data_IF_843037669827
#
_entry.id   IF_843037669827
#
_cell.length_a   1.000
_cell.length_b   1.000
_cell.length_c   1.000
_cell.angle_alpha   90.00
_cell.angle_beta   90.00
_cell.angle_gamma   90.00
#
_symmetry.space_group_name_H-M   'P 1'
#
loop_
_entity.id
_entity.type
_entity.pdbx_description
1 polymer ?
#
# COMPACT_ATOMS: atom_id res chain seq x y z
N UNK A 1 20.67 41.11 12.86
CA UNK A 1 19.47 40.14 12.86
C UNK A 1 19.15 39.58 11.58
N UNK A 2 19.84 38.39 11.90
CA UNK A 2 19.05 37.23 10.42
C UNK A 2 18.03 36.44 11.11
N UNK A 3 17.05 36.84 10.19
CA UNK A 3 15.66 35.47 10.24
C UNK A 3 16.34 34.51 10.25
N UNK A 4 16.16 33.71 11.26
CA UNK A 4 16.51 31.99 11.15
C UNK A 4 15.54 31.35 10.21
N UNK A 5 15.22 31.10 9.08
CA UNK A 5 14.33 30.21 8.40
C UNK A 5 13.77 29.10 9.09
N UNK A 6 12.16 29.07 9.14
CA UNK A 6 11.60 27.81 9.89
C UNK A 6 12.01 26.53 9.31
N UNK A 7 12.84 25.58 10.17
CA UNK A 7 12.98 23.97 9.32
C UNK A 7 11.70 23.82 8.30
N UNK A 8 11.59 23.55 7.41
CA UNK A 8 10.65 22.88 6.56
C UNK A 8 10.53 21.10 7.43
N UNK A 9 9.07 21.32 7.88
CA UNK A 9 8.90 20.02 8.23
C UNK A 9 8.84 19.02 7.10
N UNK A 10 9.53 18.02 7.41
CA UNK A 10 9.71 16.65 6.82
C UNK A 10 8.73 16.11 6.46
N UNK A 11 7.58 16.53 5.63
CA UNK A 11 6.69 15.62 5.41
C UNK A 11 6.87 14.24 4.97
N UNK A 12 6.53 13.34 5.51
CA UNK A 12 6.67 11.77 5.15
C UNK A 12 6.79 11.72 3.84
N UNK A 13 7.78 11.12 3.25
CA UNK A 13 7.88 11.23 1.83
C UNK A 13 6.52 10.24 0.98
N UNK A 14 6.34 11.27 0.07
CA UNK A 14 4.98 10.66 -0.57
C UNK A 14 5.85 9.32 -1.10
N UNK A 15 4.91 8.00 -1.46
CA UNK A 15 6.09 6.92 -2.20
C UNK A 15 5.00 6.70 -3.34
N UNK A 16 6.00 6.32 -3.99
CA UNK A 16 5.40 5.62 -5.59
C UNK A 16 4.91 4.39 -5.54
N UNK A 17 4.19 4.14 -6.09
CA UNK A 17 3.58 2.76 -6.60
C UNK A 17 4.79 1.48 -6.02
N UNK A 18 5.88 1.95 -7.29
CA UNK A 18 7.28 1.34 -6.55
C UNK A 18 7.96 1.38 -5.85
N UNK A 19 8.35 2.50 -4.95
CA UNK A 19 8.80 2.17 -3.65
C UNK A 19 7.97 1.65 -2.61
N UNK A 20 6.91 1.62 -2.79
CA UNK A 20 5.49 1.11 -2.51
C UNK A 20 5.98 -0.74 -2.23
N UNK A 21 5.98 -1.29 -3.37
CA UNK A 21 6.53 -2.70 -4.04
C UNK A 21 7.79 -2.86 -3.42
N UNK A 22 8.72 -2.12 -3.32
CA UNK A 22 10.23 -2.32 -3.14
C UNK A 22 10.12 -2.76 -1.35
N UNK A 23 9.63 -1.84 -0.65
CA UNK A 23 9.27 -1.66 1.03
C UNK A 23 8.50 -2.78 1.64
N UNK A 24 7.41 -3.55 0.70
CA UNK A 24 7.17 -4.71 0.98
C UNK A 24 7.61 -5.93 0.45
N UNK A 25 8.56 -5.84 -0.42
CA UNK A 25 9.68 -7.04 -0.65
C UNK A 25 10.32 -6.86 0.35
N UNK A 26 10.36 -5.32 0.45
CA UNK A 26 11.70 -5.92 2.66
C UNK A 26 11.47 -6.08 2.76
N UNK A 27 10.16 -5.64 3.40
CA UNK A 27 9.65 -6.31 4.88
C UNK A 27 9.43 -8.15 4.68
N UNK A 28 8.65 -8.41 3.43
CA UNK A 28 8.78 -10.09 3.31
C UNK A 28 10.24 -10.75 3.53
N UNK A 29 11.26 -10.23 2.95
CA UNK A 29 12.82 -10.31 3.01
C UNK A 29 13.27 -10.70 4.81
N UNK A 30 13.11 -9.09 5.20
CA UNK A 30 13.87 -9.01 6.56
C UNK A 30 12.87 -9.37 7.72
N UNK A 31 11.52 -9.38 7.59
CA UNK A 31 10.54 -10.24 8.52
C UNK A 31 10.67 -9.26 9.55
N UNK A 32 10.56 -7.61 9.83
CA UNK A 32 10.88 -7.05 10.83
C UNK A 32 9.41 -7.55 11.86
N UNK A 33 9.81 -7.41 13.17
CA UNK A 33 8.52 -7.67 14.19
C UNK A 33 7.42 -7.01 14.13
N UNK A 34 6.29 -7.34 14.58
CA UNK A 34 4.81 -5.78 14.70
C UNK A 34 4.76 -5.97 13.05
N UNK A 35 5.01 -6.40 11.99
CA UNK A 35 4.53 -5.75 10.15
C UNK A 35 3.40 -6.65 10.09
N UNK A 36 2.50 -5.42 9.71
CA UNK A 36 0.92 -5.79 9.41
C UNK A 36 1.48 -6.85 7.80
N UNK A 37 2.27 -6.34 7.28
CA UNK A 37 2.71 -6.53 6.36
C UNK A 37 3.29 -8.30 5.80
N UNK A 38 4.06 -8.93 6.82
CA UNK A 38 4.39 -10.03 7.56
C UNK A 38 3.38 -11.25 7.34
N UNK A 39 2.46 -10.67 8.94
CA UNK A 39 0.89 -10.96 9.03
C UNK A 39 0.36 -11.44 8.30
N UNK A 40 -0.03 -10.17 7.08
CA UNK A 40 -0.76 -11.05 6.12
C UNK A 40 -0.07 -11.69 5.04
N UNK A 41 1.15 -12.03 4.98
CA UNK A 41 2.04 -13.06 4.04
C UNK A 41 1.71 -14.18 4.73
N UNK A 42 2.11 -13.99 6.18
CA UNK A 42 2.16 -15.87 6.99
C UNK A 42 0.47 -16.11 6.96
N UNK A 43 -0.15 -15.20 7.13
CA UNK A 43 -2.02 -15.61 6.62
C UNK A 43 -2.40 -16.50 5.63
N UNK A 44 -1.34 -15.78 4.68
CA UNK A 44 -1.64 -16.51 3.12
C UNK A 44 -2.69 -15.63 2.06
N UNK A 45 -2.77 -16.46 0.92
CA UNK A 45 -3.73 -15.79 -0.28
C UNK A 45 -4.69 -15.56 -0.23
N UNK A 46 -5.66 -16.53 0.76
CA UNK A 46 -6.98 -16.00 1.56
C UNK A 46 -7.77 -14.93 2.16
N UNK A 47 -6.73 -14.85 2.80
CA UNK A 47 -6.62 -13.62 4.18
C UNK A 47 -6.54 -12.18 3.61
N UNK A 48 -5.89 -12.24 2.38
CA UNK A 48 -5.23 -11.22 1.52
C UNK A 48 -6.17 -10.70 0.37
N UNK A 49 -6.56 -11.98 0.06
CA UNK A 49 -7.59 -11.85 -1.13
C UNK A 49 -8.86 -11.38 -0.26
N UNK A 50 -9.27 -11.28 0.34
CA UNK A 50 -10.76 -10.48 1.86
C UNK A 50 -10.19 -9.16 2.12
N UNK A 51 -9.65 -8.92 2.14
CA UNK A 51 -9.01 -7.29 2.47
C UNK A 51 -8.95 -6.54 1.06
N UNK A 52 -8.14 -6.88 0.04
CA UNK A 52 -8.57 -7.07 -1.43
C UNK A 52 -9.84 -6.80 -1.91
N UNK A 53 -10.62 -7.62 -1.47
CA UNK A 53 -12.10 -7.47 -1.74
C UNK A 53 -12.70 -6.24 -1.03
N UNK A 54 -12.55 -6.58 0.14
CA UNK A 54 -13.01 -5.55 1.16
C UNK A 54 -12.50 -3.95 0.68
N UNK A 55 -11.52 -3.72 0.75
CA UNK A 55 -10.67 -1.90 -0.04
C UNK A 55 -11.44 -1.69 -1.20
N UNK A 56 -11.91 -3.18 -2.03
CA UNK A 56 -12.33 -2.34 -3.46
C UNK A 56 -13.71 -1.74 -3.32
N UNK A 57 -14.40 -3.38 -2.27
CA UNK A 57 -16.32 -2.30 -2.01
C UNK A 57 -15.86 -1.11 -1.41
N UNK A 58 -14.85 -0.56 -0.20
CA UNK A 58 -14.95 0.43 0.43
C UNK A 58 -14.66 1.65 -0.50
N UNK A 59 -13.69 1.39 -1.11
CA UNK A 59 -13.27 2.27 -2.28
C UNK A 59 -14.30 2.95 -3.18
N UNK A 60 -15.79 1.93 -3.87
CA UNK A 60 -16.29 2.34 -4.54
C UNK A 60 -17.83 3.46 -3.63
N UNK A 61 -17.59 2.79 -2.52
CA UNK A 61 -18.55 3.16 -1.25
C UNK A 61 -17.95 4.99 -0.81
N UNK A 62 -16.78 5.17 -0.89
CA UNK A 62 -16.49 6.34 -0.75
C UNK A 62 -16.26 6.99 -2.12
N UNK A 63 -15.78 6.84 -3.20
CA UNK A 63 -16.15 7.50 -4.64
C UNK A 63 -17.73 7.85 -4.35
N UNK A 64 -18.54 7.12 -3.92
CA UNK A 64 -19.84 7.55 -4.32
C UNK A 64 -20.36 8.37 -3.28
N UNK A 65 -20.06 7.92 -1.85
CA UNK A 65 -20.82 8.86 -1.10
C UNK A 65 -19.91 9.58 0.18
N UNK A 66 -18.83 9.71 -0.13
CA UNK A 66 -17.94 10.44 0.68
C UNK A 66 -16.57 11.33 0.33
N UNK A 67 -16.58 11.04 -0.54
CA UNK A 67 -15.60 11.87 -1.42
C UNK A 67 -14.30 11.88 -1.65
N UNK A 68 -13.66 12.80 -2.25
CA UNK A 68 -12.32 12.34 -2.72
C UNK A 68 -10.99 12.16 -1.75
N UNK A 69 -10.96 12.48 -0.34
CA UNK A 69 -10.14 11.94 0.49
C UNK A 69 -10.24 10.97 0.84
N UNK A 70 -11.26 10.60 1.07
CA UNK A 70 -11.98 9.08 1.77
C UNK A 70 -11.61 8.30 0.37
N UNK A 71 -11.76 8.56 -0.70
CA UNK A 71 -12.06 8.02 -1.77
C UNK A 71 -10.63 7.50 -1.80
N UNK A 72 -9.58 8.78 -2.05
CA UNK A 72 -7.90 8.49 -2.18
C UNK A 72 -7.71 7.49 -1.11
N UNK A 73 -8.01 7.32 0.45
CA UNK A 73 -7.69 6.36 1.32
C UNK A 73 -7.91 5.14 0.77
N UNK A 74 -9.01 4.95 0.69
CA UNK A 74 -9.41 3.65 0.41
C UNK A 74 -8.44 2.94 -0.77
N UNK A 75 -8.29 3.96 -1.80
CA UNK A 75 -7.70 3.17 -2.71
C UNK A 75 -5.99 3.13 -2.85
N UNK A 76 -5.72 4.00 -2.00
CA UNK A 76 -4.67 3.34 -1.43
C UNK A 76 -4.55 2.27 -0.14
N UNK A 77 -5.36 1.68 0.42
CA UNK A 77 -5.73 0.55 0.53
C UNK A 77 -5.20 -0.86 -0.17
N UNK A 78 -6.25 -0.44 -1.25
CA UNK A 78 -6.24 -0.99 -2.11
C UNK A 78 -4.95 -1.53 -2.94
N UNK A 79 -4.72 -0.77 -2.91
CA UNK A 79 -3.01 -0.63 -4.08
C UNK A 79 -2.35 -1.60 -2.85
N UNK A 80 -2.01 -1.06 -1.54
CA UNK A 80 -1.34 -1.69 -0.47
C UNK A 80 -1.79 -3.10 -1.10
N UNK A 81 -3.09 -3.48 -0.98
CA UNK A 81 -3.28 -4.97 -0.43
C UNK A 81 -3.02 -5.93 -1.55
N UNK A 82 -3.39 -5.52 -2.58
CA UNK A 82 -2.78 -5.44 -4.48
C UNK A 82 -1.41 -5.89 -4.55
N UNK A 83 -0.92 -4.97 -3.54
CA UNK A 83 1.24 -5.33 -3.94
C UNK A 83 1.14 -6.47 -2.66
N UNK A 84 1.00 -6.30 -1.44
CA UNK A 84 0.67 -8.00 -0.81
C UNK A 84 0.45 -9.18 -1.48
N UNK A 85 -0.77 -8.73 -2.13
CA UNK A 85 -1.41 -10.19 -2.97
C UNK A 85 -0.08 -10.04 -4.37
N UNK A 86 0.45 -10.26 -4.68
CA UNK A 86 1.40 -9.92 -5.79
C UNK A 86 2.82 -10.56 -4.95
N UNK A 87 3.38 -10.26 -3.98
CA UNK A 87 4.60 -10.66 -2.94
C UNK A 87 3.67 -11.54 -2.62
N UNK A 88 2.76 -12.09 -2.17
CA UNK A 88 2.39 -13.88 -1.35
C UNK A 88 2.11 -14.43 -3.10
N UNK A 89 2.06 -13.86 -4.35
CA UNK A 89 2.14 -15.24 -5.55
C UNK A 89 3.50 -15.32 -6.26
N UNK A 90 4.60 -14.49 -5.48
CA UNK A 90 5.67 -14.60 -6.39
C UNK A 90 5.93 -13.53 -7.78
N UNK A 91 4.78 -12.80 -7.71
CA UNK A 91 4.86 -11.53 -9.22
C UNK A 91 5.62 -10.44 -8.81
N UNK A 92 6.05 -9.80 -9.99
CA UNK A 92 6.77 -8.56 -9.96
C UNK A 92 6.36 -7.71 -10.84
N UNK A 93 6.51 -6.73 -10.23
CA UNK A 93 5.49 -5.34 -11.34
C UNK A 93 5.38 -5.45 -12.60
N UNK A 94 7.09 -6.26 -13.26
CA UNK A 94 6.78 -6.17 -14.87
C UNK A 94 5.60 -7.09 -15.30
N UNK A 95 5.27 -8.36 -14.49
CA UNK A 95 4.36 -9.03 -14.66
C UNK A 95 2.68 -8.57 -14.81
N UNK A 96 2.90 -7.78 -13.59
CA UNK A 96 1.02 -6.94 -14.09
C UNK A 96 1.63 -5.41 -15.36
N UNK A 97 2.18 -4.81 -14.89
CA UNK A 97 2.41 -3.97 -15.90
C UNK A 97 1.92 -3.97 -17.41
N UNK A 98 2.89 -5.50 -17.95
CA UNK A 98 2.55 -6.09 -18.92
C UNK A 98 1.24 -6.23 -19.47
N UNK A 99 0.33 -6.13 -18.49
CA UNK A 99 -1.09 -6.12 -19.12
C UNK A 99 -1.72 -4.90 -19.18
N UNK A 100 -1.08 -3.50 -19.02
CA UNK A 100 -1.88 -2.16 -19.30
C UNK A 100 -1.37 -1.77 -20.36
#
# INVERSE_FOLDING_TARGET
MGTAGRPRRLGRAMKSFEELFAELGEKARTRPEGSGTVAALDAGVHTIGKKLVEEAAESWMAAEYEGKERAAEELSQLFYHAQVMMHALGLELDDVYRHL
#
